data_IF_229703821572
#
_entry.id   IF_229703821572
#
_cell.length_a   1.000
_cell.length_b   1.000
_cell.length_c   1.000
_cell.angle_alpha   90.00
_cell.angle_beta   90.00
_cell.angle_gamma   90.00
#
_symmetry.space_group_name_H-M   'P 1'
#
loop_
_entity.id
_entity.type
_entity.pdbx_description
1 polymer ?
#
# COMPACT_ATOMS: atom_id res chain seq x y z
N UNK A 1 -15.24 9.26 0.51
CA UNK A 1 -14.84 8.10 0.48
C UNK A 1 -13.79 7.44 1.01
N UNK A 2 -13.69 6.57 1.73
CA UNK A 2 -13.04 5.88 2.80
C UNK A 2 -12.60 4.30 2.43
N UNK A 3 -11.34 4.15 1.94
CA UNK A 3 -11.11 2.78 1.18
C UNK A 3 -9.54 1.95 1.94
N UNK A 4 -9.49 1.28 2.04
CA UNK A 4 -8.08 0.52 2.11
C UNK A 4 -7.93 -0.48 1.09
N UNK A 5 -6.90 -0.40 0.75
CA UNK A 5 -6.34 -1.12 -0.31
C UNK A 5 -5.28 -1.99 -0.18
N UNK A 6 -5.75 -3.39 -0.22
CA UNK A 6 -4.87 -4.45 0.33
C UNK A 6 -4.12 -5.41 -0.51
N UNK A 7 -3.49 -6.30 -0.08
CA UNK A 7 -2.91 -7.51 -1.21
C UNK A 7 -1.33 -7.47 -0.53
N UNK A 8 -0.70 -8.73 -0.86
CA UNK A 8 0.82 -9.15 -0.72
C UNK A 8 1.68 -7.52 -1.24
N UNK A 9 2.84 -7.96 -0.73
CA UNK A 9 3.74 -7.09 -1.26
C UNK A 9 4.30 -7.53 -2.84
N UNK A 10 4.41 -6.46 -3.70
CA UNK A 10 4.29 -6.95 -5.20
C UNK A 10 3.28 -6.88 -6.01
N UNK A 11 2.10 -7.01 -5.52
CA UNK A 11 0.37 -7.39 -5.78
C UNK A 11 0.02 -6.48 -6.81
N UNK A 12 0.99 -4.44 -6.98
CA UNK A 12 0.66 -4.00 -7.84
C UNK A 12 0.08 -2.80 -6.64
N UNK A 13 -0.32 -2.88 -5.61
CA UNK A 13 -1.17 -1.90 -4.89
C UNK A 13 -0.58 -0.28 -4.81
N UNK A 14 0.55 -0.26 -4.81
CA UNK A 14 0.84 1.34 -5.10
C UNK A 14 0.36 1.80 -6.41
N UNK A 15 0.53 0.70 -7.22
CA UNK A 15 0.34 1.21 -8.65
C UNK A 15 -1.12 1.74 -8.97
N UNK A 16 -2.14 0.50 -8.08
CA UNK A 16 -3.72 0.90 -8.53
C UNK A 16 -4.34 2.21 -7.64
N UNK A 17 -3.44 2.00 -6.47
CA UNK A 17 -3.69 3.23 -5.25
C UNK A 17 -3.43 4.87 -5.81
N UNK A 18 -2.39 4.54 -7.20
CA UNK A 18 -2.26 6.06 -7.38
C UNK A 18 -3.07 6.64 -8.87
N UNK A 19 -3.32 5.72 -9.49
CA UNK A 19 -4.98 5.20 -10.23
C UNK A 19 -6.29 5.65 -9.55
N UNK A 20 -6.36 5.32 -8.90
CA UNK A 20 -7.49 5.26 -7.56
C UNK A 20 -7.17 7.17 -6.99
N UNK A 21 -6.47 6.89 -6.48
CA UNK A 21 -5.65 8.86 -5.89
C UNK A 21 -6.67 9.56 -7.20
N UNK A 22 -5.83 9.74 -8.82
CA UNK A 22 -5.89 10.03 -9.75
C UNK A 22 -7.44 10.61 -9.91
N UNK A 23 -8.54 9.33 -9.86
CA UNK A 23 -9.63 9.52 -10.38
C UNK A 23 -10.89 9.72 -9.79
N UNK A 24 -10.45 9.54 -8.43
CA UNK A 24 -11.79 9.93 -7.41
C UNK A 24 -11.47 11.01 -6.41
N UNK A 25 -9.90 11.27 -6.38
CA UNK A 25 -9.35 12.53 -5.56
C UNK A 25 -9.25 12.36 -4.10
N UNK A 26 -8.89 11.08 -3.55
CA UNK A 26 -8.96 10.81 -2.55
C UNK A 26 -7.62 11.54 -1.70
N UNK A 27 -7.78 10.98 -0.20
CA UNK A 27 -6.32 11.41 0.01
C UNK A 27 -5.51 10.57 0.10
N UNK A 28 -4.23 10.08 -0.06
CA UNK A 28 -3.21 8.61 0.03
C UNK A 28 -2.70 8.41 0.87
N UNK A 29 -2.90 8.15 1.57
CA UNK A 29 -2.28 7.28 3.26
C UNK A 29 -1.07 6.17 3.00
N UNK A 30 -0.06 6.27 2.74
CA UNK A 30 0.58 4.96 2.47
C UNK A 30 1.34 4.75 3.44
N UNK A 31 1.21 3.77 4.90
CA UNK A 31 2.61 4.00 5.74
C UNK A 31 3.30 3.62 5.55
N UNK A 32 3.95 2.70 4.40
CA UNK A 32 5.27 2.38 3.93
C UNK A 32 5.89 3.74 3.05
N UNK A 33 5.16 4.61 2.70
CA UNK A 33 5.77 5.87 2.35
C UNK A 33 6.16 6.79 3.22
N UNK A 34 5.03 7.04 4.25
CA UNK A 34 5.61 8.06 5.52
C UNK A 34 6.61 7.06 6.32
N UNK A 35 7.27 6.00 6.72
CA UNK A 35 8.27 5.55 7.18
C UNK A 35 9.51 5.88 5.88
N UNK A 36 9.06 5.49 4.76
CA UNK A 36 10.66 5.62 3.72
C UNK A 36 10.79 7.51 4.18
N UNK A 37 9.88 8.07 3.92
CA UNK A 37 10.14 9.61 4.40
C UNK A 37 10.84 9.92 5.78
N UNK A 38 10.52 9.33 6.46
CA UNK A 38 10.87 9.30 7.67
C UNK A 38 12.11 8.91 7.60
N UNK A 39 12.70 7.83 7.54
CA UNK A 39 13.72 7.12 7.36
C UNK A 39 14.89 7.98 6.41
N UNK A 40 14.22 8.87 5.74
CA UNK A 40 15.21 9.76 4.40
C UNK A 40 15.55 11.33 5.02
N UNK A 41 14.71 11.46 5.73
CA UNK A 41 15.10 12.16 6.72
C UNK A 41 15.22 12.49 8.49
N UNK A 42 16.19 10.84 8.45
CA UNK A 42 16.92 10.78 9.57
C UNK A 42 16.04 11.07 10.77
N UNK A 43 15.09 11.16 11.10
CA UNK A 43 14.06 11.11 12.60
C UNK A 43 14.37 10.33 13.08
N UNK A 44 13.98 10.32 14.25
CA UNK A 44 13.94 9.20 15.65
C UNK A 44 13.10 8.59 15.39
N UNK A 45 11.98 8.38 14.86
CA UNK A 45 10.80 7.59 14.41
C UNK A 45 11.49 6.72 12.78
N UNK A 46 11.92 7.12 11.66
CA UNK A 46 12.58 6.88 10.85
C UNK A 46 13.54 6.20 10.87
N UNK A 47 14.59 5.82 12.42
CA UNK A 47 15.35 5.18 12.22
C UNK A 47 15.15 4.22 13.21
N UNK A 48 13.88 4.15 14.04
CA UNK A 48 13.26 3.04 14.32
C UNK A 48 12.85 1.96 13.49
N UNK A 49 11.88 2.76 12.30
CA UNK A 49 11.56 1.80 11.23
C UNK A 49 12.42 1.74 10.65
N UNK A 50 13.36 1.72 10.38
CA UNK A 50 14.54 1.18 9.34
C UNK A 50 14.98 0.12 10.12
N UNK A 51 15.19 0.22 11.75
CA UNK A 51 15.52 -1.50 12.32
C UNK A 51 14.86 -3.02 11.40
N UNK A 52 13.06 -2.62 11.65
CA UNK A 52 12.40 -3.25 11.24
C UNK A 52 12.69 -3.53 9.58
N UNK A 53 12.28 -2.95 8.80
CA UNK A 53 12.15 -2.52 7.65
C UNK A 53 12.97 -3.02 6.54
N UNK A 54 14.35 -3.35 6.94
CA UNK A 54 15.33 -3.56 6.16
C UNK A 54 15.74 -4.93 6.12
N UNK A 55 15.24 -5.36 7.52
CA UNK A 55 14.97 -6.99 7.76
C UNK A 55 13.65 -7.38 7.47
N UNK A 56 12.85 -7.09 6.71
CA UNK A 56 11.56 -7.32 6.26
C UNK A 56 10.34 -7.76 7.04
N UNK A 57 10.87 -7.17 8.69
CA UNK A 57 9.65 -7.22 9.28
C UNK A 57 8.57 -5.86 9.38
N UNK A 58 7.60 -5.79 10.26
CA UNK A 58 6.44 -5.10 10.55
C UNK A 58 7.40 -4.20 11.79
N UNK A 59 7.25 -3.08 11.77
CA UNK A 59 6.96 -1.69 12.44
C UNK A 59 6.54 -2.09 13.29
N UNK A 60 6.58 -2.13 14.75
CA UNK A 60 5.74 -2.08 16.23
C UNK A 60 3.89 -1.96 15.84
N UNK A 61 3.08 -2.10 16.21
CA UNK A 61 1.64 -1.75 15.66
C UNK A 61 1.25 -0.36 16.86
N UNK A 62 2.29 -0.45 18.18
CA UNK A 62 2.10 1.39 18.67
C UNK A 62 2.48 2.77 17.66
N UNK A 63 3.18 2.11 16.93
CA UNK A 63 4.07 3.46 16.05
C UNK A 63 3.29 3.52 14.78
N UNK A 64 2.61 2.41 14.41
CA UNK A 64 1.96 2.65 12.89
C UNK A 64 0.84 3.43 13.51
N UNK A 65 0.16 2.24 14.69
CA UNK A 65 -0.92 3.01 14.88
C UNK A 65 -0.88 4.70 15.33
N UNK A 66 -0.35 5.32 15.57
CA UNK A 66 0.01 6.70 16.36
C UNK A 66 -0.04 7.26 14.83
N UNK A 67 0.92 6.97 13.88
CA UNK A 67 1.41 7.92 13.03
C UNK A 67 -0.15 7.76 12.03
N UNK A 68 -0.97 6.34 11.47
CA UNK A 68 -2.07 6.83 10.60
C UNK A 68 -3.01 7.30 11.74
N UNK A 69 -3.55 7.36 12.67
CA UNK A 69 -4.61 8.06 13.90
C UNK A 69 -4.67 9.56 13.63
N UNK A 70 -2.79 10.43 13.42
CA UNK A 70 -2.67 11.61 13.35
C UNK A 70 -2.93 12.04 11.97
N UNK A 71 -2.81 11.10 10.91
CA UNK A 71 -2.80 11.50 9.36
C UNK A 71 -4.80 11.74 9.34
N UNK A 72 -5.33 10.56 10.13
CA UNK A 72 -6.71 10.12 9.85
C UNK A 72 -7.50 11.75 11.13
N UNK A 73 -6.92 12.43 11.48
CA UNK A 73 -7.54 14.01 11.81
C UNK A 73 -7.15 14.57 11.00
N UNK A 74 -6.28 14.53 10.22
CA UNK A 74 -6.08 16.18 9.31
C UNK A 74 -7.21 16.35 8.59
N UNK A 75 -7.66 17.80 8.43
CA UNK A 75 -8.50 18.27 7.88
C UNK A 75 -8.98 17.83 6.39
N UNK A 76 -8.23 17.71 5.84
CA UNK A 76 -8.56 17.21 4.07
C UNK A 76 -9.27 15.88 4.12
N UNK A 77 -8.82 15.40 5.52
CA UNK A 77 -9.17 13.84 5.02
C UNK A 77 -11.15 13.86 5.15
N UNK A 78 -11.38 14.55 6.12
CA UNK A 78 -12.89 14.75 6.37
C UNK A 78 -13.92 15.93 4.98
N UNK A 79 -12.56 16.36 3.66
CA UNK A 79 -13.37 16.57 2.95
C UNK A 79 -13.10 15.89 1.04
N UNK A 80 -12.45 15.53 1.70
CA UNK A 80 -11.51 14.25 0.47
C UNK A 80 -12.05 12.70 1.09
N UNK A 81 -12.14 12.14 1.70
CA UNK A 81 -11.68 10.98 2.55
C UNK A 81 -10.48 10.25 1.75
N UNK A 82 -10.33 9.43 2.33
CA UNK A 82 -9.02 8.55 2.02
C UNK A 82 -8.81 7.12 1.61
N UNK A 83 -7.61 6.86 0.64
CA UNK A 83 -7.21 5.58 0.72
C UNK A 83 -5.86 5.44 1.44
N UNK A 84 -6.01 4.09 2.49
CA UNK A 84 -5.22 3.23 3.20
C UNK A 84 -4.54 2.44 2.40
N UNK A 85 -3.01 2.60 2.53
CA UNK A 85 -2.18 1.60 1.67
C UNK A 85 -1.01 1.25 2.65
N UNK A 86 -1.24 -0.19 2.75
CA UNK A 86 -0.21 -0.50 3.81
C UNK A 86 -0.23 -0.31 5.10
N UNK A 87 -1.77 -0.58 5.44
CA UNK A 87 -2.50 -0.37 6.56
C UNK A 87 -3.50 -0.81 6.64
N UNK A 88 -4.33 -1.15 7.52
CA UNK A 88 -3.27 -2.51 8.77
C UNK A 88 -2.76 -3.84 7.84
N UNK A 89 -1.50 -4.01 8.75
CA UNK A 89 -1.11 -5.53 9.10
C UNK A 89 -1.26 -6.30 9.32
N UNK A 90 -2.24 -6.25 10.54
CA UNK A 90 -1.90 -6.83 11.88
C UNK A 90 -3.51 -7.15 12.28
N UNK A 91 -4.28 -7.85 13.18
CA UNK A 91 -5.53 -7.96 13.03
C UNK A 91 -5.67 -6.64 14.37
N UNK A 92 -4.79 -6.80 15.18
CA UNK A 92 -4.86 -5.66 16.21
C UNK A 92 -4.79 -4.13 15.53
N UNK A 93 -4.00 -4.04 14.69
CA UNK A 93 -3.88 -2.96 13.30
C UNK A 93 -5.09 -2.29 13.16
N UNK A 94 -5.89 -3.65 12.50
CA UNK A 94 -7.64 -3.75 11.96
C UNK A 94 -8.60 -3.35 13.19
N UNK A 95 -8.37 -3.53 14.10
CA UNK A 95 -9.29 -3.28 15.38
C UNK A 95 -8.94 -2.15 15.86
N UNK A 96 -7.38 -1.16 15.90
CA UNK A 96 -7.31 -0.31 16.45
C UNK A 96 -7.78 1.03 15.21
N UNK A 97 -7.58 0.67 13.81
CA UNK A 97 -8.35 1.49 12.85
C UNK A 97 -9.52 1.73 12.89
N UNK A 98 -10.69 0.42 12.77
CA UNK A 98 -12.09 0.13 13.79
C UNK A 98 -12.55 1.54 14.75
N UNK A 99 -11.40 1.66 15.74
CA UNK A 99 -12.05 2.50 16.86
C UNK A 99 -11.09 3.80 16.60
N UNK A 100 -10.42 3.39 16.10
CA UNK A 100 -10.36 5.13 15.41
C UNK A 100 -11.31 5.40 14.51
N UNK A 101 -11.72 5.55 13.64
CA UNK A 101 -12.22 5.79 12.61
C UNK A 101 -14.33 5.73 13.65
N UNK A 102 -14.27 5.18 14.25
CA UNK A 102 -15.39 5.44 15.45
C UNK A 102 -15.21 6.51 16.11
N UNK A 103 -13.65 6.56 16.46
CA UNK A 103 -14.10 8.03 17.43
C UNK A 103 -13.65 9.41 16.26
N UNK A 104 -13.78 9.07 15.14
CA UNK A 104 -13.42 10.33 14.24
C UNK A 104 -14.55 10.54 13.66
N UNK A 105 -15.70 9.38 13.92
CA UNK A 105 -17.33 9.23 13.30
C UNK A 105 -16.89 9.53 11.86
N UNK A 106 -16.04 8.75 11.14
CA UNK A 106 -15.93 8.58 9.87
C UNK A 106 -16.31 6.81 10.00
N UNK A 107 -16.83 6.76 8.76
CA UNK A 107 -17.36 4.94 7.72
C UNK A 107 -16.25 4.82 6.99
N UNK A 108 -15.50 3.54 7.62
CA UNK A 108 -15.24 2.91 5.92
C UNK A 108 -16.06 2.43 5.13
N UNK A 109 -16.10 2.45 4.07
CA UNK A 109 -16.87 2.39 3.01
C UNK A 109 -16.33 0.70 2.07
N UNK A 110 -15.19 0.82 2.09
CA UNK A 110 -14.74 -0.66 1.16
C UNK A 110 -13.33 -0.77 1.27
N UNK A 111 -13.09 -2.25 0.98
CA UNK A 111 -11.85 -2.50 0.93
C UNK A 111 -11.51 -3.35 -0.17
N UNK A 112 -10.33 -3.08 -1.06
CA UNK A 112 -10.04 -3.72 -1.90
C UNK A 112 -8.58 -4.51 -1.75
N UNK A 113 -9.11 -6.01 -2.22
CA UNK A 113 -7.96 -6.64 -1.99
C UNK A 113 -7.55 -6.99 -2.85
N UNK A 114 -6.11 -6.98 -3.43
CA UNK A 114 -5.71 -7.40 -5.01
C UNK A 114 -5.11 -8.80 -4.50
N UNK A 115 -5.63 -9.48 -5.17
CA UNK A 115 -5.10 -11.38 -5.27
C UNK A 115 -4.20 -11.60 -6.24
N UNK A 116 -3.22 -11.84 -5.92
CA UNK A 116 -1.84 -12.48 -6.52
C UNK A 116 -1.07 -13.72 -6.49
N UNK A 117 -1.14 -14.93 -7.11
CA UNK A 117 0.07 -15.77 -6.93
C UNK A 117 1.11 -15.76 -6.38
N UNK A 118 1.71 -15.86 -5.04
CA UNK A 118 2.71 -15.41 -3.90
C UNK A 118 3.73 -16.41 -5.27
N UNK A 119 3.93 -17.03 -5.73
CA UNK A 119 5.15 -17.16 -6.34
C UNK A 119 5.51 -16.66 -7.47
N UNK A 120 4.97 -15.59 -8.45
CA UNK A 120 5.52 -14.94 -8.60
C UNK A 120 6.06 -13.44 -8.30
N UNK A 121 5.13 -13.20 -7.04
CA UNK A 121 5.41 -12.24 -6.37
C UNK A 121 7.34 -12.07 -6.30
N UNK A 122 7.99 -12.70 -5.82
CA UNK A 122 9.51 -13.12 -5.70
C UNK A 122 10.43 -12.14 -6.76
N UNK A 123 9.74 -12.50 -7.57
CA UNK A 123 10.52 -12.11 -9.02
C UNK A 123 9.96 -10.36 -9.50
N UNK A 124 8.30 -10.33 -9.18
CA UNK A 124 8.06 -9.43 -9.11
C UNK A 124 8.70 -7.82 -8.19
N UNK A 125 9.19 -8.51 -6.90
CA UNK A 125 9.62 -7.81 -6.20
C UNK A 125 11.47 -7.06 -6.30
N UNK A 126 12.17 -8.26 -6.60
CA UNK A 126 13.14 -8.14 -7.15
C UNK A 126 13.79 -7.54 -8.23
N UNK A 127 12.80 -7.36 -9.14
CA UNK A 127 12.84 -6.77 -10.33
C UNK A 127 12.02 -4.83 -10.51
N UNK A 128 11.66 -4.56 -9.14
CA UNK A 128 11.13 -3.17 -9.23
C UNK A 128 12.26 -2.19 -9.28
N UNK A 129 11.92 -1.37 -9.92
CA UNK A 129 12.74 -0.30 -9.51
C UNK A 129 11.73 1.38 -9.45
N UNK A 130 12.10 2.09 -8.58
CA UNK A 130 11.75 3.42 -8.31
C UNK A 130 12.35 4.94 -8.93
N UNK A 131 11.97 5.70 -9.67
CA UNK A 131 12.21 7.20 -9.41
C UNK A 131 12.92 7.70 -8.44
N UNK A 132 13.83 8.19 -8.57
CA UNK A 132 14.65 8.83 -6.83
C UNK A 132 13.75 9.97 -6.79
N UNK A 133 13.24 10.48 -7.69
CA UNK A 133 13.05 12.33 -7.55
C UNK A 133 11.71 11.78 -7.03
N UNK A 134 10.48 11.38 -8.59
CA UNK A 134 8.92 11.54 -8.17
C UNK A 134 8.15 9.96 -6.78
N UNK A 135 9.05 9.07 -6.94
CA UNK A 135 8.96 8.10 -5.83
C UNK A 135 8.18 6.79 -6.96
N UNK A 136 7.72 7.69 -8.24
CA UNK A 136 7.06 6.33 -9.43
C UNK A 136 7.46 5.34 -9.53
N UNK A 137 6.76 4.09 -9.61
CA UNK A 137 7.31 2.53 -9.45
C UNK A 137 7.11 2.22 -10.81
N UNK A 138 8.38 1.36 -11.11
CA UNK A 138 8.38 0.31 -12.31
C UNK A 138 8.50 -1.09 -12.60
N UNK A 139 8.42 -1.79 -13.27
CA UNK A 139 9.02 -2.79 -13.07
C UNK A 139 9.86 -3.32 -14.85
N UNK A 140 10.84 -4.04 -14.25
CA UNK A 140 11.76 -4.45 -15.95
C UNK A 140 10.44 -4.87 -16.91
N UNK A 141 9.74 -5.96 -16.67
CA UNK A 141 8.77 -6.63 -17.77
C UNK A 141 7.32 -6.21 -17.60
N UNK A 142 6.65 -5.72 -16.28
CA UNK A 142 5.29 -5.79 -16.57
C UNK A 142 4.89 -4.09 -16.14
N UNK A 143 5.88 -2.92 -16.46
CA UNK A 143 5.77 -2.04 -16.51
C UNK A 143 6.67 -1.02 -16.15
N UNK A 144 7.79 -1.29 -17.67
CA UNK A 144 8.93 -0.86 -18.29
C UNK A 144 8.90 0.78 -18.44
N UNK A 145 9.57 1.70 -18.30
CA UNK A 145 9.29 3.25 -18.98
C UNK A 145 9.45 2.93 -20.22
N UNK A 146 8.48 4.00 -20.79
CA UNK A 146 8.72 4.18 -22.43
C UNK A 146 9.83 4.84 -22.70
N UNK A 147 10.52 5.18 -22.22
CA UNK A 147 11.54 5.43 -22.89
C UNK A 147 12.87 4.66 -21.60
N UNK A 148 13.37 3.62 -22.01
CA UNK A 148 14.58 3.29 -21.34
C UNK A 148 15.44 4.20 -20.48
N UNK A 149 15.24 4.16 -19.01
CA UNK A 149 16.17 5.09 -18.36
C UNK A 149 15.47 6.42 -18.04
N UNK A 150 14.44 7.19 -18.68
CA UNK A 150 14.17 7.95 -18.27
C UNK A 150 12.21 7.78 -17.79
N UNK A 151 12.41 8.20 -16.55
CA UNK A 151 10.77 8.45 -16.01
C UNK A 151 9.39 9.35 -16.39
N UNK A 152 8.51 8.09 -16.96
CA UNK A 152 7.33 8.62 -17.77
C UNK A 152 6.82 9.64 -17.09
N UNK A 153 6.83 10.00 -15.56
CA UNK A 153 6.28 10.86 -14.87
C UNK A 153 6.70 12.35 -14.60
N UNK A 154 7.75 12.15 -14.66
CA UNK A 154 8.69 13.65 -14.18
C UNK A 154 10.04 13.77 -15.09
N UNK A 155 10.03 12.92 -16.00
CA UNK A 155 11.23 12.96 -17.06
C UNK A 155 12.78 12.85 -16.38
N UNK A 156 12.81 12.37 -15.12
CA UNK A 156 14.32 12.17 -14.48
C UNK A 156 15.08 10.63 -14.71
N UNK A 157 16.16 10.96 -14.89
CA UNK A 157 17.08 9.25 -15.36
C UNK A 157 17.49 8.58 -14.02
N UNK A 158 17.23 9.03 -12.81
CA UNK A 158 17.66 8.60 -11.22
C UNK A 158 16.70 7.14 -11.02
N UNK A 159 17.09 6.11 -10.55
CA UNK A 159 16.21 5.11 -10.71
C UNK A 159 16.82 4.61 -9.03
N UNK A 160 16.26 3.97 -8.35
CA UNK A 160 16.95 3.18 -7.27
C UNK A 160 16.12 1.78 -7.01
N UNK A 161 16.34 0.56 -6.14
CA UNK A 161 15.55 -0.89 -5.80
C UNK A 161 15.86 -0.66 -4.42
N UNK A 162 14.69 -0.50 -3.91
CA UNK A 162 14.40 -0.74 -2.10
C UNK A 162 15.64 -1.90 -1.40
N UNK A 163 15.81 -1.23 -0.74
CA UNK A 163 16.59 -2.62 0.36
C UNK A 163 15.95 -3.57 1.13
N UNK A 164 14.34 -3.19 1.18
CA UNK A 164 13.48 -4.37 1.36
C UNK A 164 12.75 -5.36 0.13
N UNK A 165 13.61 -4.99 -1.32
CA UNK A 165 12.87 -5.49 -2.45
C UNK A 165 14.36 -6.50 -2.92
N UNK A 166 15.15 -7.03 -1.96
CA UNK A 166 16.31 -7.46 -2.26
C UNK A 166 15.60 -9.35 -1.87
N UNK A 167 15.98 -9.94 -2.38
CA UNK A 167 15.92 -11.52 -2.85
C UNK A 167 16.04 -12.10 -1.41
N UNK A 168 16.53 -11.81 -0.34
CA UNK A 168 16.68 -12.48 0.63
C UNK A 168 15.84 -11.73 1.62
N UNK A 169 15.60 -10.50 1.61
CA UNK A 169 14.78 -10.27 2.57
C UNK A 169 12.87 -10.22 1.95
N UNK A 170 12.70 -10.67 0.61
CA UNK A 170 11.87 -10.33 -0.06
C UNK A 170 10.68 -11.63 0.59
N UNK A 171 11.71 -12.71 0.65
CA UNK A 171 10.73 -14.18 1.29
C UNK A 171 10.31 -14.22 2.70
N UNK A 172 11.31 -13.28 3.47
CA UNK A 172 10.56 -12.90 4.78
C UNK A 172 9.36 -12.26 5.04
N UNK A 173 9.14 -10.99 3.74
CA UNK A 173 8.42 -9.77 3.77
C UNK A 173 7.13 -10.60 3.41
N UNK A 174 7.04 -11.54 2.48
CA UNK A 174 6.05 -12.10 2.21
C UNK A 174 5.74 -13.44 2.80
N UNK A 175 6.81 -14.12 3.89
CA UNK A 175 5.94 -14.89 4.49
C UNK A 175 5.26 -14.14 5.73
N UNK A 176 5.84 -12.99 6.20
CA UNK A 176 4.75 -12.33 6.96
C UNK A 176 3.32 -11.73 6.58
N UNK A 177 4.01 -11.15 5.81
CA UNK A 177 2.23 -10.39 4.81
C UNK A 177 1.58 -11.77 4.73
N UNK A 178 1.68 -13.11 4.10
CA UNK A 178 0.83 -13.91 4.15
C UNK A 178 0.07 -14.24 5.67
N UNK A 179 1.05 -14.44 6.46
CA UNK A 179 0.59 -14.90 7.96
C UNK A 179 -0.31 -14.05 8.50
N UNK A 180 -0.16 -12.90 8.46
CA UNK A 180 -1.18 -11.65 9.25
C UNK A 180 -2.47 -11.36 8.32
N UNK A 181 -2.19 -11.30 6.51
CA UNK A 181 -2.99 -11.08 5.44
C UNK A 181 -4.34 -11.42 5.69
N UNK A 182 -4.60 -12.79 6.39
CA UNK A 182 -5.75 -13.69 5.95
C UNK A 182 -6.76 -13.30 7.30
N UNK A 183 -6.46 -13.12 8.68
CA UNK A 183 -7.06 -12.64 10.31
C UNK A 183 -8.04 -11.37 9.59
N UNK A 184 -6.92 -10.27 8.69
CA UNK A 184 -7.69 -9.07 8.60
C UNK A 184 -8.38 -9.05 7.55
N UNK A 185 -8.09 -9.67 6.26
CA UNK A 185 -9.05 -10.11 4.91
C UNK A 185 -10.47 -10.40 5.39
N UNK A 186 -10.81 -11.79 6.66
CA UNK A 186 -11.69 -12.59 7.23
C UNK A 186 -12.44 -11.43 7.71
N UNK A 187 -11.63 -10.81 8.72
CA UNK A 187 -12.40 -9.47 9.70
C UNK A 187 -13.40 -8.72 8.85
N UNK A 188 -12.65 -7.83 7.89
CA UNK A 188 -13.46 -6.83 6.50
C UNK A 188 -14.48 -8.05 5.97
N UNK A 189 -14.39 -8.99 5.82
CA UNK A 189 -15.43 -9.55 5.05
C UNK A 189 -16.53 -9.88 5.58
N UNK A 190 -16.42 -10.47 6.86
CA UNK A 190 -17.66 -10.62 7.41
C UNK A 190 -17.87 -9.51 7.81
N UNK A 191 -17.74 -8.20 7.77
CA UNK A 191 -18.30 -6.66 7.57
C UNK A 191 -19.23 -6.60 6.38
N UNK A 192 -19.04 -7.21 5.51
CA UNK A 192 -19.14 -7.17 3.98
C UNK A 192 -18.73 -6.12 3.29
N UNK A 193 -17.50 -5.68 3.70
CA UNK A 193 -16.55 -4.82 3.23
C UNK A 193 -15.75 -5.04 1.82
N UNK A 194 -15.39 -6.69 2.00
CA UNK A 194 -14.08 -6.64 0.96
C UNK A 194 -14.58 -6.89 -0.62
N UNK A 195 -14.10 -6.19 -1.33
CA UNK A 195 -13.93 -6.73 -2.75
C UNK A 195 -12.65 -7.53 -3.57
N UNK A 196 -12.68 -8.60 -3.87
CA UNK A 196 -11.44 -9.00 -4.92
C UNK A 196 -11.32 -8.95 -6.00
N UNK A 197 -10.05 -8.11 -6.15
CA UNK A 197 -9.80 -7.98 -7.45
C UNK A 197 -8.33 -8.98 -7.73
N UNK A 198 -8.43 -9.39 -9.20
CA UNK A 198 -7.83 -10.65 -9.61
C UNK A 198 -6.42 -9.67 -9.99
N UNK A 199 -5.14 -9.64 -9.11
CA UNK A 199 -4.62 -8.83 -9.69
C UNK A 199 -2.98 -9.66 -11.04
N UNK A 200 -3.54 -10.46 -11.54
CA UNK A 200 -2.32 -11.40 -12.34
C UNK A 200 -2.81 -10.85 -14.06
N UNK A 201 -3.66 -9.80 -14.37
CA UNK A 201 -4.06 -9.39 -15.28
C UNK A 201 -2.83 -7.87 -15.67
N UNK A 202 -3.28 -7.21 -16.51
CA UNK A 202 -2.56 -6.08 -17.24
C UNK A 202 -3.23 -4.72 -16.41
N UNK A 203 -2.49 -3.94 -16.07
CA UNK A 203 -2.68 -2.77 -14.84
C UNK A 203 -3.91 -1.96 -15.31
N UNK A 204 -4.30 -1.47 -16.50
CA UNK A 204 -5.30 -1.41 -16.92
C UNK A 204 -6.69 -2.17 -16.93
N UNK A 205 -6.58 -3.98 -17.06
CA UNK A 205 -7.59 -4.26 -16.35
C UNK A 205 -7.96 -4.50 -15.03
N UNK A 206 -7.12 -4.65 -14.37
CA UNK A 206 -7.10 -4.62 -12.44
C UNK A 206 -7.66 -3.04 -12.46
N UNK A 207 -7.24 -1.97 -13.12
CA UNK A 207 -8.23 -0.63 -12.69
C UNK A 207 -9.43 -0.91 -13.36
N UNK A 208 -9.72 -1.35 -14.23
CA UNK A 208 -11.24 -1.45 -14.29
C UNK A 208 -12.05 -2.30 -13.53
N UNK A 209 -11.42 -3.57 -13.04
CA UNK A 209 -12.15 -3.99 -11.79
C UNK A 209 -12.20 -3.29 -10.35
N UNK A 210 -10.94 -2.66 -10.59
CA UNK A 210 -11.00 -1.55 -9.28
C UNK A 210 -12.23 -0.63 -9.17
N UNK A 211 -12.46 -0.15 -10.51
CA UNK A 211 -13.71 0.80 -11.03
C UNK A 211 -15.14 0.08 -10.41
N UNK A 212 -15.02 -0.84 -10.86
CA UNK A 212 -16.46 -1.68 -10.78
C UNK A 212 -16.79 -2.06 -9.30
N UNK A 213 -15.64 -2.79 -8.62
CA UNK A 213 -15.63 -3.04 -7.38
C UNK A 213 -16.13 -1.34 -6.76
N UNK A 214 -15.82 -0.18 -6.87
CA UNK A 214 -15.89 0.93 -5.80
C UNK A 214 -17.29 1.73 -6.45
N UNK A 215 -17.70 1.01 -7.29
CA UNK A 215 -18.63 1.69 -7.92
C UNK A 215 -20.04 1.57 -7.48
N UNK A 216 -19.73 -0.54 -6.87
CA UNK A 216 -21.03 -0.74 -6.09
C UNK A 216 -20.70 -0.88 -4.46
N UNK A 217 -19.78 0.06 -4.06
CA UNK A 217 -19.72 0.35 -2.54
C UNK A 217 -21.03 1.35 -2.24
N UNK A 218 -21.92 1.41 -1.52
CA UNK A 218 -22.81 1.65 -1.23
C UNK A 218 -22.77 2.49 0.23
#
# INVERSE_FOLDING_TARGET
MNLLIMGLPGAGKGTQAAKIVEEFGVAHISTGDMFRAAMANQTEMGTLAKSFIDKGELVPDEVTNGIVKERLAESDIAEKGFLLDGYPRTIEQAHALDETLKALGIKLDGVINIEVNPESLVERLSSRFICRSCGATYHKVFNPTKVEGTCDVCGEHEFFQREDDKPETVKRRLDVNIAQGEPIIAHYRELGLVSDIQGNQDIDDVFADVKKAIAAIK
#
